data_IF_651478322311
#
_entry.id   IF_651478322311
#
_cell.length_a   1.000
_cell.length_b   1.000
_cell.length_c   1.000
_cell.angle_alpha   90.00
_cell.angle_beta   90.00
_cell.angle_gamma   90.00
#
_symmetry.space_group_name_H-M   'P 1'
#
loop_
_entity.id
_entity.type
_entity.pdbx_description
1 polymer ?
#
# COMPACT_ATOMS: atom_id res chain seq x y z
N UNK A 1 -18.95 -13.76 -1.00
CA UNK A 1 -18.71 -13.11 -0.86
C UNK A 1 -19.60 -12.35 0.13
N UNK A 2 -19.43 -12.15 1.47
CA UNK A 2 -20.70 -11.12 2.47
C UNK A 2 -20.65 -10.01 2.32
N UNK A 3 -21.31 -9.25 2.96
CA UNK A 3 -21.37 -7.78 3.14
C UNK A 3 -20.58 -6.97 3.83
N UNK A 4 -19.49 -7.65 4.69
CA UNK A 4 -18.31 -7.47 5.53
C UNK A 4 -17.31 -7.71 4.79
N UNK A 5 -17.19 -8.24 4.05
CA UNK A 5 -15.71 -8.21 3.17
C UNK A 5 -15.91 -7.01 1.99
N UNK A 6 -16.59 -6.46 1.75
CA UNK A 6 -16.70 -5.23 0.76
C UNK A 6 -16.69 -4.12 1.79
N UNK A 7 -15.98 -2.61 0.81
CA UNK A 7 -15.78 -1.82 1.36
C UNK A 7 -17.11 -0.85 1.30
N UNK A 8 -17.29 -0.14 2.75
CA UNK A 8 -18.63 0.64 2.46
C UNK A 8 -18.60 1.77 2.27
N UNK A 9 -19.03 2.70 1.12
CA UNK A 9 -19.78 4.01 0.66
C UNK A 9 -19.04 5.12 2.26
N UNK A 10 -18.32 5.97 1.54
CA UNK A 10 -17.81 6.86 2.64
C UNK A 10 -17.68 8.12 2.35
N UNK A 11 -17.32 9.45 2.51
CA UNK A 11 -17.40 10.73 2.67
C UNK A 11 -16.71 11.23 3.48
N UNK A 12 -15.35 11.95 2.68
CA UNK A 12 -14.21 12.15 3.46
C UNK A 12 -13.19 12.74 2.84
N UNK A 13 -11.84 13.10 3.73
CA UNK A 13 -10.78 14.35 3.29
C UNK A 13 -9.80 14.20 3.45
N UNK A 14 -8.59 13.51 2.64
CA UNK A 14 -7.21 13.63 3.34
C UNK A 14 -6.39 14.57 2.26
N UNK A 15 -5.18 14.93 3.24
CA UNK A 15 -4.24 16.05 2.69
C UNK A 15 -2.68 15.37 3.12
N UNK A 16 -1.68 16.17 2.18
CA UNK A 16 -0.52 15.70 2.49
C UNK A 16 0.67 16.83 1.92
N UNK A 17 1.24 17.67 2.43
CA UNK A 17 2.04 18.48 2.00
C UNK A 17 3.32 18.02 1.60
N UNK A 18 3.99 17.92 0.41
CA UNK A 18 4.94 17.74 -0.43
C UNK A 18 6.21 18.68 -0.26
N UNK A 19 7.63 18.48 0.08
CA UNK A 19 8.38 19.47 0.20
C UNK A 19 9.76 18.76 -0.60
N UNK A 20 10.60 19.48 -0.69
CA UNK A 20 12.08 18.84 -1.67
C UNK A 20 12.76 19.19 -0.62
N UNK A 21 14.43 18.12 -0.83
CA UNK A 21 15.27 18.32 0.35
C UNK A 21 15.28 20.29 -0.01
N UNK A 22 15.56 20.67 -0.71
CA UNK A 22 16.40 22.16 -0.68
C UNK A 22 15.10 22.61 0.37
N UNK A 23 13.80 22.48 0.24
CA UNK A 23 13.11 23.53 1.45
C UNK A 23 13.56 22.74 2.36
N UNK A 24 14.09 21.52 2.85
CA UNK A 24 14.29 20.87 4.10
C UNK A 24 15.74 21.57 5.00
N UNK A 25 16.30 21.71 3.59
CA UNK A 25 17.97 22.25 4.04
C UNK A 25 17.34 23.59 4.96
N UNK A 26 16.48 24.70 4.42
CA UNK A 26 16.34 25.61 4.48
C UNK A 26 15.65 25.86 5.85
N UNK A 27 15.03 24.51 5.78
CA UNK A 27 14.23 24.59 7.28
C UNK A 27 14.34 23.60 7.87
N UNK A 28 15.74 23.52 8.61
CA UNK A 28 15.98 22.06 9.60
C UNK A 28 15.44 21.75 10.48
N UNK A 29 14.61 22.54 11.22
CA UNK A 29 13.48 22.20 12.16
C UNK A 29 12.10 21.39 11.45
N UNK A 30 12.07 21.08 10.38
CA UNK A 30 10.88 19.88 10.07
C UNK A 30 11.97 18.93 9.09
N UNK A 31 13.54 18.16 9.15
CA UNK A 31 13.54 17.22 9.16
C UNK A 31 13.16 15.95 9.55
N UNK A 32 12.66 16.29 11.28
CA UNK A 32 12.73 15.48 12.22
C UNK A 32 10.86 14.68 12.01
N UNK A 33 10.56 15.16 11.48
CA UNK A 33 8.98 15.13 10.52
C UNK A 33 9.03 14.43 9.36
N UNK A 34 10.24 14.99 8.55
CA UNK A 34 9.77 14.40 7.27
C UNK A 34 9.69 12.69 6.88
N UNK A 35 9.04 12.28 6.00
CA UNK A 35 9.45 10.76 5.61
C UNK A 35 9.75 11.41 3.82
N UNK A 36 10.41 10.61 3.65
CA UNK A 36 10.45 10.63 1.96
C UNK A 36 10.05 9.81 1.62
N UNK A 37 9.60 9.75 0.18
CA UNK A 37 9.42 9.01 -0.85
C UNK A 37 10.27 8.65 -1.94
N UNK A 38 10.97 7.23 -1.41
CA UNK A 38 12.01 6.29 -2.06
C UNK A 38 11.60 6.28 -3.30
N UNK A 39 10.43 5.68 -4.27
CA UNK A 39 10.20 5.46 -5.06
C UNK A 39 8.93 5.22 -5.30
N UNK A 40 8.25 5.35 -6.87
CA UNK A 40 7.15 6.03 -7.22
C UNK A 40 7.37 4.86 -8.50
N UNK A 41 6.29 4.64 -9.09
CA UNK A 41 5.47 3.97 -10.11
C UNK A 41 3.73 4.10 -10.20
N UNK A 42 3.56 4.67 -11.43
CA UNK A 42 2.37 4.61 -11.78
C UNK A 42 2.17 3.57 -13.31
N UNK A 43 0.71 2.55 -13.12
CA UNK A 43 1.16 2.29 -14.42
C UNK A 43 -0.64 2.23 -14.66
N UNK A 44 -0.90 1.85 -16.00
CA UNK A 44 -2.03 1.56 -16.51
C UNK A 44 -2.24 0.27 -17.02
N UNK A 45 -3.77 0.04 -17.73
CA UNK A 45 -4.21 -1.86 -18.34
C UNK A 45 -2.57 -1.92 -19.50
N UNK A 46 -2.94 -2.91 -19.39
CA UNK A 46 -1.94 -3.89 -20.17
C UNK A 46 -2.91 -4.30 -21.40
N UNK A 47 -2.60 -4.77 -22.27
CA UNK A 47 -3.26 -5.61 -23.35
C UNK A 47 -3.88 -6.95 -22.98
N UNK A 48 -3.57 -7.33 -21.70
CA UNK A 48 -4.19 -8.86 -21.06
C UNK A 48 -5.47 -8.75 -20.54
N UNK A 49 -5.26 -7.44 -20.02
CA UNK A 49 -6.90 -6.79 -19.85
C UNK A 49 -8.36 -7.05 -20.41
N UNK A 50 -7.72 -6.66 -21.72
CA UNK A 50 -8.84 -6.78 -22.82
C UNK A 50 -8.57 -8.29 -23.76
N UNK A 51 -7.67 -8.82 -23.58
CA UNK A 51 -7.50 -10.04 -24.81
C UNK A 51 -7.34 -11.44 -23.70
N UNK A 52 -6.90 -11.60 -22.58
CA UNK A 52 -6.73 -12.89 -21.86
C UNK A 52 -8.24 -13.63 -21.02
N UNK A 53 -9.53 -12.89 -21.50
CA UNK A 53 -11.00 -13.26 -20.93
C UNK A 53 -10.31 -13.80 -19.24
N UNK A 54 -9.83 -13.14 -18.54
CA UNK A 54 -9.57 -13.05 -17.11
C UNK A 54 -10.06 -12.25 -16.26
N UNK A 55 -11.00 -12.34 -15.27
CA UNK A 55 -11.20 -11.06 -13.90
C UNK A 55 -10.43 -10.77 -13.38
N UNK A 56 -9.08 -11.74 -12.99
CA UNK A 56 -7.92 -11.15 -12.41
C UNK A 56 -6.98 -9.64 -12.35
N UNK A 57 -6.88 -10.51 -14.36
CA UNK A 57 -6.31 -9.38 -14.98
C UNK A 57 -6.99 -7.88 -15.26
N UNK A 58 -7.97 -8.26 -15.18
CA UNK A 58 -9.50 -7.27 -15.75
C UNK A 58 -9.21 -6.03 -14.21
N UNK A 59 -8.76 -6.58 -13.17
CA UNK A 59 -9.13 -5.89 -12.13
C UNK A 59 -6.74 -5.45 -11.66
N UNK A 60 -6.52 -5.68 -12.45
CA UNK A 60 -5.33 -4.97 -12.90
C UNK A 60 -3.87 -5.93 -12.18
N UNK A 61 -4.27 -7.45 -12.23
CA UNK A 61 -3.21 -8.00 -11.57
C UNK A 61 -1.73 -7.42 -12.51
N UNK A 62 -1.54 -7.68 -13.70
CA UNK A 62 -1.20 -7.58 -14.27
C UNK A 62 0.18 -6.47 -14.67
N UNK A 63 -0.93 -4.99 -14.40
CA UNK A 63 -0.36 -3.98 -14.23
C UNK A 63 0.69 -3.81 -12.77
N UNK A 64 -0.40 -4.13 -11.77
CA UNK A 64 0.52 -4.32 -10.18
C UNK A 64 1.68 -4.80 -10.50
N UNK A 65 1.51 -6.02 -10.99
CA UNK A 65 2.67 -6.97 -10.89
C UNK A 65 3.97 -6.39 -11.98
N UNK A 66 3.73 -5.42 -12.68
CA UNK A 66 4.66 -4.76 -13.70
C UNK A 66 5.27 -3.60 -13.10
N UNK A 67 4.27 -2.93 -12.41
CA UNK A 67 5.31 -1.81 -11.62
C UNK A 67 5.60 -1.80 -10.02
N UNK A 68 5.23 -2.51 -9.67
CA UNK A 68 5.89 -3.44 -8.27
C UNK A 68 7.35 -3.72 -8.62
N UNK A 69 7.62 -4.78 -9.87
CA UNK A 69 9.08 -5.51 -10.35
C UNK A 69 10.20 -4.57 -10.49
N UNK A 70 9.41 -3.41 -11.56
CA UNK A 70 10.17 -2.05 -11.70
C UNK A 70 10.62 -1.14 -10.56
N UNK A 71 9.37 -1.29 -9.21
CA UNK A 71 9.70 -0.07 -8.86
C UNK A 71 11.11 -1.00 -8.30
N UNK A 72 10.28 -1.97 -7.51
CA UNK A 72 12.15 -2.97 -6.12
C UNK A 72 13.09 -2.93 -7.27
N UNK A 73 12.62 -3.12 -8.56
CA UNK A 73 14.51 -2.70 -9.27
C UNK A 73 15.39 -1.91 -9.29
N UNK A 74 14.07 -0.62 -9.26
CA UNK A 74 14.68 1.08 -9.42
C UNK A 74 15.13 1.18 -7.89
N UNK A 75 14.28 1.24 -6.73
CA UNK A 75 14.69 1.43 -5.69
C UNK A 75 15.88 0.47 -4.80
N UNK A 76 16.43 -0.79 -5.39
CA UNK A 76 17.02 -2.09 -4.44
C UNK A 76 16.17 -2.68 -3.77
N UNK A 77 15.52 -1.97 -3.63
CA UNK A 77 14.34 -2.91 -2.28
C UNK A 77 13.27 -3.95 -2.75
N UNK A 78 12.96 -4.90 -2.00
CA UNK A 78 12.32 -5.96 -2.14
C UNK A 78 10.96 -5.98 -1.26
N UNK A 79 10.04 -6.78 -1.24
CA UNK A 79 8.71 -7.09 -0.57
C UNK A 79 9.17 -7.61 1.01
N UNK A 80 10.45 -7.84 1.13
CA UNK A 80 11.02 -8.64 2.68
C UNK A 80 11.17 -7.00 3.01
N UNK A 81 11.88 -6.11 2.86
CA UNK A 81 12.21 -4.94 3.04
C UNK A 81 11.33 -4.10 4.35
N UNK A 82 9.89 -3.92 3.47
CA UNK A 82 8.60 -3.98 3.95
C UNK A 82 8.27 -4.19 5.07
N UNK A 83 7.83 -2.98 6.14
CA UNK A 83 7.04 -4.01 7.74
C UNK A 83 5.72 -3.54 7.67
N UNK A 84 5.28 -2.46 6.63
CA UNK A 84 3.98 -1.86 7.02
C UNK A 84 3.18 -1.42 4.81
N UNK A 85 2.45 -2.21 4.89
CA UNK A 85 1.62 -2.05 3.64
C UNK A 85 0.22 -1.23 4.01
N UNK A 86 -0.23 -0.60 3.31
CA UNK A 86 -1.40 0.01 3.12
C UNK A 86 -1.74 -0.52 2.10
N UNK A 87 -3.00 -0.81 1.42
CA UNK A 87 -3.19 -1.48 0.05
C UNK A 87 -4.54 -1.51 -0.26
N UNK A 88 -5.19 -1.63 -1.58
CA UNK A 88 -6.52 -1.67 -1.91
C UNK A 88 -7.52 -2.45 -1.65
N UNK A 89 -7.91 -2.65 -0.78
CA UNK A 89 -9.10 -3.20 -0.43
C UNK A 89 -10.41 -2.92 -0.45
N UNK A 90 -10.64 -3.12 -1.60
CA UNK A 90 -11.94 -2.46 -2.01
C UNK A 90 -13.01 -3.62 -1.49
N UNK A 91 -12.48 -5.33 -1.90
CA UNK A 91 -13.30 -6.16 -1.13
C UNK A 91 -11.68 -7.01 -1.11
N UNK A 92 -12.68 -7.77 0.11
CA UNK A 92 -11.20 -8.96 0.29
C UNK A 92 -10.72 -10.21 -0.43
N UNK A 93 -11.39 -10.54 -1.43
CA UNK A 93 -10.48 -11.22 -2.53
C UNK A 93 -9.42 -10.25 -3.37
N UNK A 94 -9.69 -9.14 -3.56
CA UNK A 94 -8.66 -7.66 -4.11
C UNK A 94 -7.42 -8.04 -3.35
N UNK A 95 -7.52 -8.27 -1.87
CA UNK A 95 -6.42 -7.95 -1.07
C UNK A 95 -5.60 -9.41 -1.75
N UNK A 96 -6.09 -10.20 -1.09
CA UNK A 96 -5.52 -11.81 -1.43
C UNK A 96 -4.59 -11.97 -2.65
N UNK A 97 -5.41 -11.12 -4.21
CA UNK A 97 -5.01 -11.43 -4.92
C UNK A 97 -3.70 -10.33 -5.08
N UNK A 98 -3.77 -9.36 -4.52
CA UNK A 98 -2.62 -8.10 -4.27
C UNK A 98 -1.49 -8.99 -3.87
N UNK A 99 -1.44 -9.71 -2.68
CA UNK A 99 -0.52 -10.01 -2.32
C UNK A 99 0.24 -10.83 -3.02
N UNK A 100 -0.27 -11.63 -4.34
CA UNK A 100 0.59 -12.09 -5.44
C UNK A 100 0.87 -11.06 -6.23
N UNK A 101 0.26 -10.22 -6.55
CA UNK A 101 0.41 -9.24 -7.11
C UNK A 101 1.68 -8.16 -7.21
N UNK A 102 2.03 -8.14 -5.73
CA UNK A 102 3.33 -7.24 -4.85
C UNK A 102 4.33 -8.04 -5.25
N UNK A 103 3.81 -9.49 -5.21
CA UNK A 103 5.14 -10.68 -4.98
C UNK A 103 5.68 -11.15 -3.24
N UNK A 104 4.39 -10.58 -2.71
CA UNK A 104 4.90 -10.94 -1.14
C UNK A 104 4.85 -12.53 -0.83
N UNK A 105 3.89 -12.88 -1.76
CA UNK A 105 4.48 -14.80 -1.86
C UNK A 105 3.82 -15.14 -4.12
N UNK A 106 4.16 -16.59 -3.97
CA UNK A 106 3.52 -17.13 -5.01
C UNK A 106 2.53 -16.83 -5.60
N UNK A 107 2.43 -17.19 -6.93
CA UNK A 107 1.02 -17.20 -7.31
C UNK A 107 0.08 -18.21 -6.85
N UNK A 108 -0.98 -18.04 -6.20
CA UNK A 108 -1.85 -19.14 -5.79
C UNK A 108 -1.82 -19.25 -4.70
N UNK A 109 -0.56 -18.72 -3.61
CA UNK A 109 -0.18 -18.71 -2.36
C UNK A 109 -0.51 -17.41 -1.68
N UNK A 110 -1.49 -16.45 -1.97
CA UNK A 110 -1.91 -15.45 -1.19
C UNK A 110 -2.61 -15.82 0.49
N UNK A 111 -3.54 -17.21 0.00
CA UNK A 111 -4.84 -17.37 1.26
C UNK A 111 -3.49 -18.31 2.38
N UNK A 112 -2.62 -18.58 1.81
CA UNK A 112 -0.83 -19.02 2.76
C UNK A 112 -0.86 -18.08 3.94
N UNK A 113 -0.74 -16.44 3.40
CA UNK A 113 -0.06 -15.10 4.31
C UNK A 113 -1.21 -14.94 5.45
N UNK A 114 -2.64 -15.50 4.78
CA UNK A 114 -3.90 -15.34 5.61
C UNK A 114 -3.42 -16.26 6.94
N UNK A 115 -3.95 -17.59 6.70
CA UNK A 115 -3.60 -19.05 7.34
C UNK A 115 -2.46 -18.68 7.86
N UNK A 116 -1.23 -17.95 7.82
CA UNK A 116 0.28 -18.04 9.04
C UNK A 116 0.09 -17.06 9.68
N UNK A 117 -0.92 -15.67 9.39
CA UNK A 117 -0.68 -14.99 10.65
C UNK A 117 0.27 -13.46 10.05
N UNK A 118 0.63 -13.50 8.48
CA UNK A 118 1.69 -13.21 8.11
C UNK A 118 1.33 -11.24 7.57
N UNK A 119 0.53 -11.09 7.40
CA UNK A 119 -0.67 -9.93 7.46
C UNK A 119 -0.79 -8.94 8.24
N UNK A 120 -0.62 -9.50 9.42
CA UNK A 120 -0.98 -8.96 11.02
C UNK A 120 -0.14 -8.77 11.85
N UNK A 121 -0.24 -7.94 13.18
CA UNK A 121 0.70 -7.79 14.07
C UNK A 121 1.45 -9.30 14.74
N UNK A 122 3.16 -9.00 14.56
CA UNK A 122 3.38 -10.49 14.81
C UNK A 122 3.68 -11.20 13.66
N UNK A 123 3.07 -10.77 12.86
CA UNK A 123 3.76 -11.77 11.91
C UNK A 123 4.50 -11.12 10.62
N UNK A 124 4.87 -11.51 9.51
CA UNK A 124 5.95 -10.97 8.58
C UNK A 124 5.66 -9.41 7.95
N UNK A 125 4.26 -8.94 7.76
CA UNK A 125 3.98 -7.94 7.35
C UNK A 125 2.77 -7.07 8.44
N UNK A 126 2.48 -5.77 8.56
CA UNK A 126 1.76 -5.25 8.56
C UNK A 126 0.69 -4.80 7.89
N UNK A 127 -0.04 -5.46 7.21
CA UNK A 127 -1.01 -5.20 6.07
C UNK A 127 -2.39 -4.21 6.61
N UNK A 128 -2.68 -3.16 5.85
CA UNK A 128 -3.58 -2.16 6.45
C UNK A 128 -4.04 -1.97 8.02
N UNK A 129 -3.28 -1.80 8.77
CA UNK A 129 -3.24 -1.32 9.93
C UNK A 129 -4.44 -0.29 10.34
N UNK A 130 -4.54 0.70 9.71
CA UNK A 130 -5.80 1.45 9.70
C UNK A 130 -6.89 0.80 9.90
N UNK A 131 -6.99 -0.40 9.13
CA UNK A 131 -8.51 -1.06 9.32
C UNK A 131 -8.74 -1.70 7.70
N UNK A 132 -7.81 -0.83 6.67
CA UNK A 132 -7.91 -0.64 4.90
C UNK A 132 -9.20 -0.30 4.26
N UNK A 133 -9.90 0.04 3.48
CA UNK A 133 -10.97 0.44 3.03
C UNK A 133 -12.15 -0.49 3.27
N UNK A 134 -11.85 -1.60 3.90
CA UNK A 134 -12.86 -2.42 3.96
C UNK A 134 -13.90 -2.02 5.31
N UNK A 135 -12.87 -1.25 6.44
CA UNK A 135 -13.41 -0.81 7.68
C UNK A 135 -13.50 0.58 7.90
N UNK A 136 -12.61 1.32 6.92
CA UNK A 136 -12.62 2.79 6.93
C UNK A 136 -13.42 3.62 6.03
N UNK A 137 -13.91 2.34 4.99
CA UNK A 137 -14.86 3.18 3.84
C UNK A 137 -13.66 3.63 2.99
N UNK A 138 -14.48 3.63 1.92
CA UNK A 138 -13.94 4.60 0.21
C UNK A 138 -14.42 5.55 -0.07
N UNK A 139 -13.90 6.74 0.62
CA UNK A 139 -14.11 8.22 -0.22
C UNK A 139 -12.97 7.94 -1.11
N UNK A 140 -13.44 7.91 -2.98
CA UNK A 140 -12.65 7.56 -3.78
C UNK A 140 -11.49 8.45 -4.00
N UNK A 141 -12.07 9.91 -3.41
CA UNK A 141 -10.82 10.88 -4.03
C UNK A 141 -9.79 10.94 -3.16
N UNK A 142 -10.16 10.40 -1.60
CA UNK A 142 -9.34 10.81 -0.43
C UNK A 142 -8.49 9.46 -0.28
N UNK A 143 -9.01 8.32 -0.26
CA UNK A 143 -7.94 6.97 -0.29
C UNK A 143 -6.51 6.88 -0.61
N UNK A 144 -6.26 7.59 -1.45
CA UNK A 144 -4.57 6.83 -1.65
C UNK A 144 -3.57 8.56 -0.87
N UNK A 145 -4.66 9.42 -0.71
CA UNK A 145 -4.06 10.25 0.51
C UNK A 145 -4.18 10.29 1.93
N UNK A 146 -5.07 9.16 2.49
CA UNK A 146 -5.39 8.88 3.32
C UNK A 146 -4.40 7.72 3.66
N UNK A 147 -4.17 6.42 2.74
CA UNK A 147 -3.23 5.44 3.07
C UNK A 147 -1.96 6.44 3.11
N UNK A 148 -1.43 7.23 2.64
CA UNK A 148 -0.06 8.48 2.90
C UNK A 148 0.21 8.60 4.36
N UNK A 149 -1.06 9.21 4.58
CA UNK A 149 -1.18 9.60 6.15
C UNK A 149 -1.07 8.81 7.18
N UNK A 150 -1.47 7.56 6.92
CA UNK A 150 -1.45 6.33 8.12
C UNK A 150 0.24 6.16 8.08
N UNK A 151 0.62 5.69 6.70
CA UNK A 151 1.83 5.54 6.79
C UNK A 151 2.98 6.14 7.07
N UNK A 152 2.75 7.82 6.89
CA UNK A 152 3.48 8.37 7.42
C UNK A 152 3.84 9.08 8.97
N UNK A 153 2.42 8.12 9.22
CA UNK A 153 2.36 8.57 10.82
C UNK A 153 2.71 6.95 11.22
N UNK A 154 2.93 5.74 10.92
CA UNK A 154 3.68 4.85 11.09
C UNK A 154 5.59 5.07 11.34
N UNK A 155 5.31 5.89 10.25
CA UNK A 155 7.01 6.04 10.37
C UNK A 155 7.77 7.31 11.09
N UNK A 156 6.73 8.00 11.60
CA UNK A 156 6.79 8.77 12.75
C UNK A 156 6.47 8.29 13.69
N UNK A 157 6.10 7.02 13.86
CA UNK A 157 5.87 6.63 15.66
C UNK A 157 4.71 7.48 16.45
N UNK A 158 3.56 7.65 15.08
CA UNK A 158 2.50 8.39 15.59
C UNK A 158 1.26 7.74 15.51
N UNK A 159 1.08 6.42 15.58
CA UNK A 159 -0.13 5.16 15.39
C UNK A 159 -0.75 4.91 16.97
N UNK A 160 -0.75 5.08 18.03
CA UNK A 160 -0.72 4.84 19.30
C UNK A 160 -0.41 3.02 19.46
N UNK A 161 -1.73 2.91 19.24
CA UNK A 161 -2.39 1.49 19.47
C UNK A 161 -2.17 0.49 18.10
N UNK A 162 -1.87 0.99 17.06
CA UNK A 162 -1.80 0.77 15.71
C UNK A 162 -0.33 1.11 15.43
N UNK A 163 0.74 1.54 16.25
CA UNK A 163 1.97 1.55 15.80
C UNK A 163 2.63 0.07 15.55
N UNK A 164 3.39 -0.21 14.15
CA UNK A 164 3.85 -1.10 13.84
C UNK A 164 5.26 -1.26 14.50
N UNK A 165 6.12 -2.16 15.31
CA UNK A 165 7.20 -1.75 15.61
C UNK A 165 8.04 -1.93 14.77
N UNK A 166 9.91 -1.03 15.14
CA UNK A 166 10.50 -0.94 14.19
C UNK A 166 10.26 -0.51 12.99
N UNK A 167 9.24 0.31 12.49
CA UNK A 167 8.74 0.22 10.70
C UNK A 167 9.56 1.67 10.34
N UNK A 168 10.45 0.91 9.36
CA UNK A 168 11.17 1.46 8.72
C UNK A 168 11.06 2.29 6.85
N UNK A 169 10.59 0.76 6.42
CA UNK A 169 10.26 1.19 4.88
C UNK A 169 8.05 0.68 5.03
N UNK A 170 7.87 1.44 3.85
CA UNK A 170 6.21 1.19 4.35
C UNK A 170 6.23 1.24 2.90
N UNK A 171 4.74 0.71 2.39
CA UNK A 171 4.81 0.39 1.00
C UNK A 171 3.03 0.74 0.95
N UNK A 172 2.69 1.59 -0.31
CA UNK A 172 1.24 2.13 -0.52
C UNK A 172 0.88 1.64 -1.28
N UNK A 173 0.05 0.70 -1.93
CA UNK A 173 -0.44 -0.09 -3.28
C UNK A 173 -2.06 0.75 -3.17
N UNK A 174 -2.52 1.39 -4.36
CA UNK A 174 -3.50 1.98 -4.70
C UNK A 174 -4.00 1.26 -5.90
N UNK A 175 -5.36 1.32 -6.82
CA UNK A 175 -5.42 0.47 -7.79
C UNK A 175 -6.98 2.04 -7.73
N UNK A 176 -7.12 2.52 -9.05
CA UNK A 176 -7.71 3.37 -9.26
C UNK A 176 -6.74 4.42 -9.34
N UNK A 177 -5.82 5.00 -8.40
CA UNK A 177 -4.58 5.87 -9.13
C UNK A 177 -3.53 5.74 -7.93
N UNK A 178 -2.15 5.12 -8.22
CA UNK A 178 -0.65 4.92 -8.01
C UNK A 178 -0.26 4.32 -6.95
N UNK A 179 1.16 4.06 -7.03
CA UNK A 179 1.69 3.02 -5.51
C UNK A 179 2.89 4.26 -5.45
N UNK A 180 3.46 3.60 -4.04
CA UNK A 180 4.24 4.86 -3.45
C UNK A 180 4.92 3.85 -2.54
N UNK A 181 6.65 4.28 -2.58
CA UNK A 181 7.15 3.46 -1.55
C UNK A 181 8.14 4.52 -0.45
N UNK A 182 7.92 4.66 0.61
CA UNK A 182 9.10 5.71 1.80
C UNK A 182 9.53 5.13 2.37
N UNK A 183 10.33 5.98 3.17
CA UNK A 183 11.33 5.60 4.23
C UNK A 183 11.85 6.44 5.27
N UNK A 184 12.21 6.32 6.47
CA UNK A 184 12.86 7.76 6.82
C UNK A 184 14.09 7.26 7.78
#
# INVERSE_FOLDING_TARGET
MGLLECSPTSDGSAAAILCSERYLEKNPHLKPQAVEIVGLKLGTDQPSVFKENSNIKMIGFDMIQKISSELYKETGYTPNDVQVIELHDCFAPNELITYEALGLCEIGKGGTIVDNGDNTYGGKWVINPSGGLISKGHPIGATGVAQVVELSNQLRGRCGKRQVPNCKLAMQHNIGERILLSHF
#
